data_IF_464982323779
#
_entry.id   IF_464982323779
#
_cell.length_a   1.000
_cell.length_b   1.000
_cell.length_c   1.000
_cell.angle_alpha   90.00
_cell.angle_beta   90.00
_cell.angle_gamma   90.00
#
_symmetry.space_group_name_H-M   'P 1'
#
loop_
_entity.id
_entity.type
_entity.pdbx_description
1 polymer ?
#
# COMPACT_ATOMS: atom_id res chain seq x y z
N UNK A 1 13.85 0.48 -16.73
CA UNK A 1 13.03 2.14 -17.11
C UNK A 1 12.50 2.26 -15.19
N UNK A 2 12.77 3.32 -14.72
CA UNK A 2 11.75 3.46 -13.42
C UNK A 2 10.40 3.33 -13.54
N UNK A 3 9.44 2.72 -13.56
CA UNK A 3 8.22 2.81 -13.31
C UNK A 3 7.69 3.69 -12.52
N UNK A 4 7.52 5.05 -13.09
CA UNK A 4 7.06 6.28 -12.97
C UNK A 4 5.88 6.21 -12.41
N UNK A 5 5.67 5.61 -11.50
CA UNK A 5 3.59 4.87 -11.46
C UNK A 5 2.79 6.31 -10.81
N UNK A 6 3.30 7.46 -11.24
CA UNK A 6 3.05 8.88 -11.12
C UNK A 6 2.90 9.50 -12.13
N UNK A 7 1.41 10.40 -12.94
CA UNK A 7 1.57 10.59 -13.57
C UNK A 7 0.84 12.40 -13.43
N UNK A 8 0.91 13.48 -14.26
CA UNK A 8 0.51 14.75 -14.21
C UNK A 8 -1.36 14.37 -14.17
N UNK A 9 -2.21 14.59 -13.28
CA UNK A 9 -3.36 14.75 -13.17
C UNK A 9 -4.25 16.28 -13.33
N UNK A 10 -3.65 16.86 -14.31
CA UNK A 10 -4.31 18.44 -14.89
C UNK A 10 -5.52 18.55 -15.50
N UNK A 11 -6.21 18.91 -15.38
CA UNK A 11 -7.55 18.81 -15.96
C UNK A 11 -7.31 19.40 -17.59
N UNK A 12 -6.66 19.90 -17.98
CA UNK A 12 -6.29 20.10 -18.68
C UNK A 12 -4.68 19.98 -19.32
N UNK A 13 -4.10 18.81 -19.85
CA UNK A 13 -2.64 18.23 -20.27
C UNK A 13 -2.23 19.76 -20.54
N UNK A 14 -0.53 19.42 -20.40
CA UNK A 14 0.03 21.03 -20.60
C UNK A 14 0.28 20.84 -22.33
N UNK A 15 0.14 21.63 -23.08
CA UNK A 15 0.65 21.63 -24.27
C UNK A 15 1.97 22.38 -24.65
N UNK A 16 2.75 21.33 -25.14
CA UNK A 16 3.78 21.44 -25.57
C UNK A 16 4.09 22.27 -27.46
N UNK A 17 4.88 23.27 -27.71
CA UNK A 17 4.91 23.75 -28.51
C UNK A 17 5.99 23.21 -29.67
N UNK A 18 6.17 21.99 -30.00
CA UNK A 18 6.20 21.07 -31.07
C UNK A 18 6.66 21.88 -32.19
N UNK A 19 6.11 22.24 -32.83
CA UNK A 19 6.66 23.44 -33.65
C UNK A 19 8.00 23.96 -34.08
N UNK A 20 7.64 24.81 -32.47
CA UNK A 20 9.17 25.41 -32.19
C UNK A 20 10.25 24.77 -31.98
N UNK A 21 9.92 23.94 -31.15
CA UNK A 21 11.11 22.50 -30.97
C UNK A 21 11.91 22.28 -32.21
N UNK A 22 11.06 21.56 -33.32
CA UNK A 22 11.44 21.13 -34.49
C UNK A 22 12.27 22.06 -35.41
N UNK A 23 12.49 23.67 -34.67
CA UNK A 23 13.21 24.64 -35.77
C UNK A 23 14.45 24.96 -34.47
N UNK A 24 15.00 24.21 -34.02
CA UNK A 24 15.81 23.75 -33.29
C UNK A 24 16.23 25.08 -32.62
N UNK A 25 15.24 25.64 -32.23
CA UNK A 25 15.11 27.10 -30.87
C UNK A 25 14.52 26.63 -29.74
N UNK A 26 15.15 27.13 -28.73
CA UNK A 26 15.11 26.33 -27.31
C UNK A 26 13.60 27.64 -26.96
N UNK A 27 12.49 26.36 -26.91
CA UNK A 27 11.51 27.61 -26.22
C UNK A 27 11.87 27.56 -25.03
N UNK A 28 11.16 28.76 -24.03
CA UNK A 28 11.47 29.08 -22.95
C UNK A 28 12.37 28.63 -22.14
N UNK A 29 13.24 29.16 -22.94
CA UNK A 29 14.92 29.14 -22.36
C UNK A 29 15.02 29.61 -20.67
N UNK A 30 14.61 30.36 -20.28
CA UNK A 30 14.52 31.24 -19.08
C UNK A 30 13.32 29.98 -17.78
N UNK A 31 12.54 29.42 -18.36
CA UNK A 31 11.46 28.35 -18.01
C UNK A 31 11.89 27.08 -17.59
N UNK A 32 12.07 26.49 -16.14
CA UNK A 32 12.07 24.92 -15.71
C UNK A 32 10.49 24.29 -15.95
N UNK A 33 10.31 23.78 -16.70
CA UNK A 33 8.90 22.52 -16.46
C UNK A 33 9.39 21.40 -15.12
N UNK A 34 8.36 22.00 -14.16
CA UNK A 34 8.59 20.95 -13.21
C UNK A 34 7.98 19.83 -13.01
N UNK A 35 7.83 18.38 -12.86
CA UNK A 35 6.49 17.65 -13.02
C UNK A 35 6.04 17.60 -12.25
N UNK A 36 4.75 17.59 -12.17
CA UNK A 36 3.87 17.39 -11.16
C UNK A 36 3.46 19.39 -11.16
N UNK A 37 3.59 20.11 -11.53
CA UNK A 37 3.48 21.49 -11.19
C UNK A 37 3.05 22.31 -12.61
N UNK A 38 2.01 22.61 -12.88
CA UNK A 38 1.60 23.22 -14.10
C UNK A 38 0.53 24.51 -13.31
N UNK A 39 0.89 25.46 -13.80
CA UNK A 39 -0.08 26.96 -13.26
C UNK A 39 -0.25 27.42 -11.94
N UNK A 40 0.51 26.86 -10.82
CA UNK A 40 1.05 27.41 -9.79
C UNK A 40 0.42 26.30 -9.02
N UNK A 41 -0.03 25.21 -9.43
CA UNK A 41 -0.29 24.50 -8.89
C UNK A 41 0.18 22.86 -8.59
N UNK A 42 0.24 21.89 -7.82
CA UNK A 42 0.82 20.66 -7.93
C UNK A 42 -0.45 19.58 -7.92
N UNK A 43 -0.22 18.78 -9.08
CA UNK A 43 -1.07 18.09 -9.59
C UNK A 43 -0.48 16.59 -10.25
N UNK A 44 -0.29 15.57 -9.29
CA UNK A 44 0.20 14.39 -9.34
C UNK A 44 -0.80 13.02 -8.84
N UNK A 45 -0.80 12.49 -9.64
CA UNK A 45 -1.68 11.25 -9.57
C UNK A 45 -0.82 9.63 -9.57
N UNK A 46 -1.00 8.92 -8.97
CA UNK A 46 -0.74 7.68 -9.45
C UNK A 46 -1.47 6.91 -10.28
N UNK A 47 -0.70 5.66 -10.81
CA UNK A 47 -1.12 5.14 -12.02
C UNK A 47 -2.24 4.09 -12.07
N UNK A 48 -2.39 3.62 -12.77
CA UNK A 48 -3.03 1.94 -12.47
C UNK A 48 -2.34 0.67 -13.35
N UNK A 49 -2.34 -0.59 -12.66
CA UNK A 49 -1.38 -1.33 -13.38
C UNK A 49 -1.65 -2.27 -14.74
N UNK A 50 -0.94 -1.53 -15.70
CA UNK A 50 -1.38 -1.89 -17.24
C UNK A 50 -0.98 -3.11 -17.93
N UNK A 51 0.12 -3.75 -17.52
CA UNK A 51 0.35 -4.94 -17.61
C UNK A 51 0.05 -6.13 -16.72
N UNK A 52 -0.24 -6.89 -17.69
CA UNK A 52 -0.45 -8.48 -17.28
C UNK A 52 0.24 -9.03 -15.95
N UNK A 53 1.62 -8.60 -16.18
CA UNK A 53 2.62 -9.06 -15.07
C UNK A 53 3.21 -8.24 -14.03
N UNK A 54 2.40 -6.93 -14.83
CA UNK A 54 2.17 -6.07 -13.07
C UNK A 54 1.26 -6.01 -12.04
N UNK A 55 1.86 -6.39 -10.75
CA UNK A 55 1.28 -6.68 -9.77
C UNK A 55 1.92 -5.32 -8.50
N UNK A 56 0.88 -5.32 -8.05
CA UNK A 56 0.60 -4.08 -6.81
C UNK A 56 0.40 -4.81 -5.58
N UNK A 57 1.34 -5.35 -4.55
CA UNK A 57 1.78 -5.90 -3.50
C UNK A 57 1.05 -5.21 -2.27
N UNK A 58 0.75 -5.47 -1.08
CA UNK A 58 0.06 -4.51 0.10
C UNK A 58 0.33 -5.57 1.41
N UNK A 59 1.05 -4.86 2.25
CA UNK A 59 1.57 -5.64 3.13
C UNK A 59 1.09 -4.93 4.48
N UNK A 60 0.23 -5.51 5.09
CA UNK A 60 -0.41 -4.90 6.36
C UNK A 60 -0.07 -5.38 7.64
N UNK A 61 0.00 -4.16 8.50
CA UNK A 61 0.68 -4.54 9.93
C UNK A 61 -0.27 -3.72 11.02
N UNK A 62 -1.56 -4.60 11.30
CA UNK A 62 -2.59 -3.76 13.13
C UNK A 62 -2.98 -4.89 13.73
N UNK A 63 -3.88 -4.46 14.38
CA UNK A 63 -4.42 -5.29 15.66
C UNK A 63 -2.92 -5.75 16.14
N UNK A 64 -2.79 -7.16 16.79
CA UNK A 64 -2.29 -7.79 17.51
C UNK A 64 -0.82 -8.93 16.67
N UNK A 65 -0.27 -8.17 15.48
CA UNK A 65 0.29 -8.20 14.95
C UNK A 65 2.31 -8.98 15.18
N UNK A 66 2.60 -8.02 16.38
CA UNK A 66 3.84 -8.81 17.17
C UNK A 66 3.67 -9.08 18.09
N UNK A 67 4.09 -10.31 18.30
CA UNK A 67 3.81 -11.79 19.67
C UNK A 67 5.20 -12.06 19.99
N UNK A 68 5.56 -12.32 20.80
CA UNK A 68 6.76 -12.41 21.85
C UNK A 68 6.51 -13.72 22.40
N UNK A 69 7.24 -14.50 22.23
CA UNK A 69 6.92 -15.80 23.30
C UNK A 69 7.60 -15.96 24.61
N UNK A 70 8.59 -14.84 25.10
CA UNK A 70 9.07 -14.94 26.41
C UNK A 70 8.56 -14.18 27.08
N UNK A 71 7.74 -14.02 27.95
CA UNK A 71 7.07 -12.85 29.43
C UNK A 71 7.54 -11.83 29.66
N UNK A 72 8.88 -11.45 28.73
CA UNK A 72 9.71 -10.56 28.94
C UNK A 72 9.02 -9.38 28.04
N UNK A 73 8.18 -8.52 29.14
CA UNK A 73 7.67 -7.40 28.88
C UNK A 73 6.74 -7.19 27.18
N UNK A 74 5.39 -7.23 26.96
CA UNK A 74 4.60 -6.25 25.61
C UNK A 74 5.44 -5.94 25.50
N UNK A 75 6.14 -5.87 24.38
CA UNK A 75 7.37 -4.62 23.85
C UNK A 75 5.91 -3.90 22.90
N UNK A 76 5.51 -2.39 23.66
CA UNK A 76 4.91 -2.27 22.47
C UNK A 76 4.91 -1.28 21.53
N UNK A 77 6.30 -0.56 21.61
CA UNK A 77 7.07 -0.20 20.47
C UNK A 77 8.30 -0.93 19.64
N UNK A 78 8.16 -1.53 18.58
CA UNK A 78 9.41 -2.02 17.80
C UNK A 78 8.90 -1.15 16.57
N UNK A 79 10.18 -1.05 15.96
CA UNK A 79 10.29 -0.82 14.45
C UNK A 79 10.46 -2.05 13.43
N UNK A 80 9.33 -1.81 12.78
CA UNK A 80 9.60 -2.82 11.68
C UNK A 80 9.79 -2.56 10.16
N UNK A 81 11.08 -2.53 9.53
CA UNK A 81 11.52 -2.82 8.36
C UNK A 81 11.28 -3.82 7.48
N UNK A 82 10.56 -3.71 6.68
CA UNK A 82 10.56 -4.61 5.27
C UNK A 82 11.00 -4.55 3.91
N UNK A 83 11.97 -5.24 3.37
CA UNK A 83 13.06 -5.11 1.76
C UNK A 83 12.18 -6.29 1.27
N UNK A 84 11.81 -5.89 -0.37
CA UNK A 84 11.26 -6.68 -1.25
C UNK A 84 12.96 -7.47 -1.79
N UNK A 85 12.50 -8.48 -2.08
CA UNK A 85 13.83 -9.22 -2.59
C UNK A 85 13.38 -10.22 -3.95
N UNK A 86 14.06 -10.43 -4.73
CA UNK A 86 13.90 -11.99 -5.79
C UNK A 86 14.69 -12.70 -5.19
N UNK A 87 14.22 -14.02 -4.76
CA UNK A 87 14.85 -15.17 -4.19
C UNK A 87 15.68 -15.43 -5.27
N UNK A 88 15.59 -15.20 -6.31
CA UNK A 88 16.51 -16.02 -7.93
C UNK A 88 17.87 -15.07 -7.78
N UNK A 89 17.86 -13.47 -6.98
CA UNK A 89 19.03 -13.08 -6.75
C UNK A 89 19.99 -13.20 -5.64
N UNK A 90 20.88 -13.29 -5.56
CA UNK A 90 22.23 -13.09 -4.51
C UNK A 90 21.33 -11.98 -4.02
N UNK A 91 20.89 -11.95 -2.25
CA UNK A 91 21.20 -11.09 -1.54
C UNK A 91 22.58 -10.00 -1.27
N UNK A 92 22.02 -8.65 -1.27
CA UNK A 92 23.44 -8.40 -1.41
C UNK A 92 24.06 -8.51 0.29
N UNK A 93 24.68 -8.05 0.77
CA UNK A 93 25.38 -8.10 1.78
C UNK A 93 24.65 -7.12 3.17
N UNK A 94 23.56 -7.33 3.47
CA UNK A 94 22.85 -7.04 4.52
C UNK A 94 21.56 -7.71 4.97
N UNK A 95 20.82 -8.23 3.76
CA UNK A 95 19.18 -8.59 3.60
C UNK A 95 19.66 -10.67 4.36
N UNK A 96 20.63 -10.49 4.89
CA UNK A 96 20.50 -12.25 5.36
C UNK A 96 20.78 -11.81 6.63
N UNK A 97 20.21 -12.88 7.67
CA UNK A 97 20.16 -13.66 9.09
C UNK A 97 21.42 -14.12 9.48
N UNK A 98 22.50 -13.25 9.87
CA UNK A 98 23.82 -13.16 9.82
C UNK A 98 23.58 -14.22 11.37
N UNK A 99 23.94 -15.43 11.25
CA UNK A 99 24.14 -16.08 12.76
C UNK A 99 25.86 -15.73 13.19
N UNK A 100 26.06 -15.56 14.64
CA UNK A 100 27.23 -15.15 15.29
C UNK A 100 28.29 -16.63 15.18
N UNK A 101 27.42 -18.34 14.43
CA UNK A 101 28.32 -19.37 15.04
C UNK A 101 27.83 -19.69 12.89
N UNK A 102 29.10 -20.26 12.73
CA UNK A 102 28.61 -20.60 11.13
C UNK A 102 29.96 -20.26 9.55
N UNK A 103 30.68 -20.96 9.47
CA UNK A 103 30.72 -20.61 8.42
C UNK A 103 29.86 -21.38 7.19
N UNK A 104 29.47 -20.01 6.37
CA UNK A 104 28.41 -20.09 5.73
C UNK A 104 29.28 -21.09 4.19
N UNK A 105 29.01 -22.10 3.89
CA UNK A 105 29.88 -22.63 2.27
C UNK A 105 29.15 -21.44 1.15
N UNK A 106 29.87 -20.52 1.04
CA UNK A 106 29.67 -19.34 -0.20
C UNK A 106 29.19 -20.70 -1.53
N UNK A 107 28.44 -20.63 -1.99
CA UNK A 107 28.31 -21.52 -3.60
C UNK A 107 29.01 -20.16 -4.33
N UNK A 108 29.97 -19.98 -4.55
CA UNK A 108 30.44 -19.17 -5.82
C UNK A 108 30.23 -19.15 -6.88
N UNK A 109 29.06 -19.68 -7.54
CA UNK A 109 28.42 -19.66 -9.10
C UNK A 109 27.79 -18.52 -9.24
N UNK A 110 28.57 -17.15 -9.64
CA UNK A 110 27.93 -16.20 -9.99
C UNK A 110 27.35 -16.33 -11.42
N UNK A 111 26.12 -16.70 -11.44
CA UNK A 111 25.42 -16.92 -12.34
C UNK A 111 25.08 -15.40 -13.02
N UNK A 112 25.42 -15.24 -13.53
CA UNK A 112 25.81 -14.13 -14.78
C UNK A 112 24.27 -13.90 -15.54
N UNK A 113 23.08 -14.78 -15.28
CA UNK A 113 22.20 -14.98 -16.03
C UNK A 113 21.55 -14.03 -15.84
N UNK A 114 21.08 -12.79 -14.36
CA UNK A 114 20.27 -12.25 -13.72
C UNK A 114 19.91 -11.06 -14.91
N UNK A 115 19.09 -11.10 -15.31
CA UNK A 115 18.23 -9.93 -15.90
C UNK A 115 18.57 -8.61 -15.36
N UNK A 116 19.06 -7.81 -15.99
CA UNK A 116 19.72 -6.56 -15.80
C UNK A 116 18.71 -5.66 -15.16
N UNK A 117 17.39 -5.79 -15.00
CA UNK A 117 17.01 -4.75 -14.65
C UNK A 117 16.07 -5.79 -13.16
N UNK A 118 16.04 -4.98 -12.34
CA UNK A 118 14.86 -5.27 -10.65
C UNK A 118 13.12 -5.96 -11.24
N UNK A 119 13.16 -7.19 -10.89
CA UNK A 119 11.75 -7.96 -10.43
C UNK A 119 10.74 -6.85 -9.73
N UNK A 120 10.64 -6.52 -8.86
CA UNK A 120 10.47 -5.16 -7.71
C UNK A 120 10.82 -3.80 -7.97
N UNK A 121 9.55 -3.25 -7.53
CA UNK A 121 10.33 -1.56 -6.85
C UNK A 121 11.03 -1.07 -5.95
N UNK A 122 10.97 -0.34 -4.97
CA UNK A 122 11.66 -0.02 -3.62
C UNK A 122 9.82 -0.07 -3.38
N UNK A 123 10.13 0.02 -1.55
CA UNK A 123 9.13 -0.18 -0.91
C UNK A 123 8.42 1.13 -0.30
N UNK A 124 7.31 1.58 -0.22
CA UNK A 124 6.73 2.34 0.40
C UNK A 124 5.85 2.29 1.76
N UNK A 125 5.70 3.11 2.54
CA UNK A 125 4.62 2.96 3.52
C UNK A 125 4.23 3.98 3.79
N UNK A 126 2.88 3.70 4.76
CA UNK A 126 1.94 4.48 4.82
C UNK A 126 1.35 4.13 6.71
N UNK A 127 0.94 5.38 7.23
CA UNK A 127 0.80 4.75 8.37
C UNK A 127 -0.79 5.36 8.62
N UNK A 128 -1.48 4.11 8.50
CA UNK A 128 -3.04 4.99 8.57
C UNK A 128 -3.70 5.16 9.76
N UNK A 129 -3.16 5.11 11.03
CA UNK A 129 -3.43 5.55 12.08
C UNK A 129 -2.88 6.86 12.58
N UNK A 130 -2.10 7.35 11.40
CA UNK A 130 -2.17 8.86 11.13
C UNK A 130 -2.86 10.02 10.79
N UNK A 131 -2.76 11.19 10.86
CA UNK A 131 -3.79 12.29 10.95
C UNK A 131 -4.18 12.36 9.27
N UNK A 132 -2.90 12.11 8.76
CA UNK A 132 -2.96 12.31 7.56
C UNK A 132 -2.57 11.61 6.37
N UNK A 133 -2.93 10.10 6.37
CA UNK A 133 -2.05 9.42 5.96
C UNK A 133 -1.56 9.12 4.67
N UNK A 134 -0.02 9.18 4.38
CA UNK A 134 0.25 8.91 2.83
C UNK A 134 1.72 8.28 2.67
N UNK A 135 1.40 7.67 1.85
CA UNK A 135 2.34 6.90 1.19
C UNK A 135 4.31 7.92 0.75
N UNK A 136 4.80 7.22 1.48
CA UNK A 136 6.30 7.91 1.24
C UNK A 136 7.21 6.40 1.50
N UNK A 137 8.40 6.92 0.58
CA UNK A 137 9.56 5.92 0.64
C UNK A 137 9.92 5.32 2.94
N UNK A 138 9.83 3.82 2.73
CA UNK A 138 10.09 3.56 4.16
C UNK A 138 11.94 4.15 4.67
N UNK A 139 11.78 4.30 5.89
CA UNK A 139 12.65 5.16 6.10
C UNK A 139 13.83 4.17 6.32
N UNK A 140 14.99 4.25 6.55
CA UNK A 140 16.25 3.54 6.62
C UNK A 140 16.42 2.37 7.57
N UNK A 141 15.25 3.12 9.14
CA UNK A 141 15.22 2.26 9.65
C UNK A 141 14.04 1.72 10.05
N UNK A 142 13.21 2.13 9.38
CA UNK A 142 12.03 1.09 9.00
C UNK A 142 10.67 2.27 9.90
N UNK A 143 9.16 1.91 10.00
CA UNK A 143 8.52 2.36 10.88
C UNK A 143 8.12 2.09 12.24
N UNK A 144 7.82 2.58 13.08
CA UNK A 144 7.52 2.57 14.47
C UNK A 144 6.09 1.96 14.38
N UNK A 145 5.67 0.41 14.64
CA UNK A 145 4.62 0.03 15.10
C UNK A 145 4.31 -0.76 16.63
N UNK A 146 2.91 -0.28 16.60
CA UNK A 146 2.09 -0.31 18.07
C UNK A 146 1.26 -1.45 18.06
N UNK A 147 0.89 -2.41 18.70
CA UNK A 147 0.09 -3.59 18.40
C UNK A 147 -1.82 -2.48 19.29
N UNK A 148 -2.34 -2.97 18.47
CA UNK A 148 -3.38 -2.40 18.82
C UNK A 148 -4.32 -0.87 18.81
N UNK A 149 -2.94 -0.07 18.33
CA UNK A 149 -3.08 1.02 17.92
C UNK A 149 -2.65 1.66 16.46
N UNK A 150 -1.39 0.80 16.34
CA UNK A 150 -1.54 1.19 14.56
C UNK A 150 -1.67 0.37 13.35
N UNK A 151 -1.89 1.06 12.06
CA UNK A 151 -2.48 0.54 11.13
C UNK A 151 -1.32 0.88 9.96
N UNK A 152 -0.40 0.17 9.79
CA UNK A 152 0.48 0.32 8.96
C UNK A 152 0.25 -0.34 7.46
N UNK A 153 0.46 0.37 6.57
CA UNK A 153 0.53 -0.27 4.92
C UNK A 153 1.76 0.02 4.18
N UNK A 154 2.26 -1.27 3.82
CA UNK A 154 3.49 -1.38 3.36
C UNK A 154 3.10 -1.82 1.30
N UNK A 155 3.57 -1.06 0.56
CA UNK A 155 3.37 -1.26 -0.95
C UNK A 155 4.49 -1.31 -1.44
N UNK A 156 4.55 -1.90 -2.65
CA UNK A 156 5.18 -2.23 -3.71
C UNK A 156 4.78 -2.92 -4.83
N UNK A 157 5.39 -2.91 -5.80
CA UNK A 157 5.16 -3.45 -7.25
C UNK A 157 6.25 -4.59 -7.68
N UNK A 158 5.01 -5.54 -8.63
CA UNK A 158 6.37 -6.54 -8.92
C UNK A 158 6.06 -7.06 -10.23
N UNK A 159 6.78 -7.46 -11.11
CA UNK A 159 6.71 -8.22 -12.10
C UNK A 159 7.39 -9.82 -11.90
N UNK A 160 7.71 -10.29 -11.04
CA UNK A 160 7.54 -12.03 -10.87
C UNK A 160 7.69 -12.38 -9.56
N UNK A 161 5.95 -11.88 -9.09
CA UNK A 161 5.77 -12.34 -7.75
C UNK A 161 6.02 -14.01 -6.86
N UNK A 162 6.17 -14.88 -7.85
CA UNK A 162 6.50 -16.08 -7.92
C UNK A 162 7.98 -16.27 -7.53
N UNK A 163 8.92 -15.23 -7.20
CA UNK A 163 10.07 -15.59 -7.10
C UNK A 163 9.80 -13.98 -5.83
N UNK A 164 9.04 -12.86 -5.41
CA UNK A 164 9.37 -12.49 -4.46
C UNK A 164 9.18 -12.78 -3.09
N UNK A 165 9.98 -12.47 -1.93
CA UNK A 165 10.16 -12.49 -1.07
C UNK A 165 10.20 -11.24 -0.22
N UNK A 166 9.88 -11.11 1.19
CA UNK A 166 10.09 -9.83 1.95
C UNK A 166 11.02 -10.60 3.16
N UNK A 167 12.38 -9.80 3.32
CA UNK A 167 12.71 -9.39 4.64
C UNK A 167 11.95 -8.59 5.49
N UNK A 168 11.64 -9.15 6.77
CA UNK A 168 11.12 -8.05 7.70
C UNK A 168 11.98 -8.24 8.85
N UNK A 169 12.83 -6.63 9.34
CA UNK A 169 13.67 -7.04 10.60
C UNK A 169 12.39 -5.92 11.34
N UNK A 170 13.01 -6.20 12.40
CA UNK A 170 12.23 -5.88 13.74
C UNK A 170 13.28 -5.62 15.06
N UNK A 171 13.20 -3.91 14.96
CA UNK A 171 14.29 -3.53 15.60
C UNK A 171 13.56 -3.07 16.91
N UNK A 172 14.21 -2.88 18.20
CA UNK A 172 13.89 -2.34 19.82
C UNK A 172 13.66 -0.84 19.41
N UNK A 173 12.95 -0.06 20.22
CA UNK A 173 12.99 1.55 20.33
C UNK A 173 14.44 1.61 20.65
N UNK A 174 15.62 1.40 20.88
CA UNK A 174 16.54 1.44 21.23
C UNK A 174 17.60 1.83 19.45
N UNK A 175 16.76 1.33 18.43
CA UNK A 175 17.20 1.00 17.24
C UNK A 175 18.18 -0.67 17.10
N UNK A 176 18.53 -1.43 18.34
CA UNK A 176 18.88 -2.41 17.70
C UNK A 176 17.79 -3.70 17.13
N UNK A 177 18.22 -4.03 16.26
CA UNK A 177 18.06 -5.12 15.67
C UNK A 177 17.91 -6.39 16.64
N UNK A 178 16.49 -6.50 16.65
CA UNK A 178 16.46 -7.95 17.62
C UNK A 178 15.48 -9.16 17.06
N UNK A 179 15.22 -9.16 16.09
CA UNK A 179 14.59 -10.32 14.98
C UNK A 179 14.53 -9.88 13.82
N UNK A 180 14.56 -11.11 12.85
CA UNK A 180 14.42 -11.03 11.55
C UNK A 180 13.48 -12.15 11.07
N UNK A 181 12.69 -12.33 10.32
CA UNK A 181 12.22 -13.29 9.52
C UNK A 181 12.15 -13.24 7.95
N UNK A 182 11.81 -14.39 7.12
CA UNK A 182 11.47 -13.92 5.52
C UNK A 182 10.28 -14.59 5.48
N UNK A 183 9.00 -13.42 4.57
CA UNK A 183 7.82 -14.13 3.78
C UNK A 183 8.23 -14.91 2.60
N UNK A 184 8.24 -15.83 2.31
CA UNK A 184 8.87 -16.03 1.48
C UNK A 184 7.50 -16.46 0.36
N UNK A 185 7.41 -16.66 -1.03
CA UNK A 185 6.42 -16.94 -1.99
C UNK A 185 5.38 -17.76 -1.50
N UNK A 186 5.83 -19.15 -0.49
CA UNK A 186 5.20 -19.85 -0.47
C UNK A 186 4.23 -19.69 1.32
N UNK A 187 4.70 -19.12 1.51
CA UNK A 187 4.13 -17.90 2.77
C UNK A 187 2.98 -17.17 2.45
N UNK A 188 2.60 -16.88 1.24
CA UNK A 188 2.23 -16.08 0.73
C UNK A 188 1.00 -16.57 -0.59
N UNK A 189 0.30 -17.66 -0.80
CA UNK A 189 -0.07 -18.46 -1.46
C UNK A 189 -1.09 -17.87 -2.44
N UNK A 190 -1.88 -16.95 -2.06
CA UNK A 190 -3.16 -16.78 -2.52
C UNK A 190 -2.89 -15.21 -2.90
N UNK A 191 -3.88 -14.27 -3.45
CA UNK A 191 -4.12 -12.69 -3.53
C UNK A 191 -4.00 -12.35 -2.54
N UNK A 192 -4.91 -12.98 -1.18
CA UNK A 192 -4.85 -12.44 -0.30
C UNK A 192 -4.83 -13.25 1.25
N UNK A 193 -4.28 -12.54 2.17
CA UNK A 193 -4.58 -13.67 3.31
C UNK A 193 -4.01 -12.99 4.02
N UNK A 194 -3.67 -14.08 5.61
CA UNK A 194 -2.68 -13.59 6.55
C UNK A 194 -1.51 -14.98 6.54
N UNK A 195 -0.21 -14.25 6.82
CA UNK A 195 0.54 -15.65 7.09
C UNK A 195 1.19 -14.67 8.77
N UNK A 196 1.40 -15.62 9.24
CA UNK A 196 1.78 -15.72 10.43
C UNK A 196 3.62 -16.31 10.32
N UNK A 197 4.62 -15.59 10.83
CA UNK A 197 5.99 -15.18 10.37
C UNK A 197 6.50 -16.05 11.66
N UNK A 198 7.68 -16.60 11.82
CA UNK A 198 8.22 -16.60 13.45
C UNK A 198 9.66 -15.88 13.06
N UNK A 199 10.22 -15.27 13.89
CA UNK A 199 11.40 -14.46 13.40
C UNK A 199 12.48 -15.08 14.88
N UNK A 200 13.89 -15.15 14.23
CA UNK A 200 14.35 -15.32 15.17
C UNK A 200 15.27 -14.10 15.29
N UNK A 201 16.47 -14.09 16.44
CA UNK A 201 17.03 -13.24 16.92
C UNK A 201 18.62 -13.95 16.40
N UNK A 202 19.82 -13.15 16.62
CA UNK A 202 21.01 -13.51 15.83
C UNK A 202 21.59 -14.45 16.73
N UNK A 203 21.35 -14.55 17.14
CA UNK A 203 21.46 -16.58 18.32
C UNK A 203 20.75 -17.51 17.16
N UNK A 204 19.75 -17.21 16.16
CA UNK A 204 18.85 -18.24 15.43
C UNK A 204 18.37 -18.55 16.50
N UNK A 205 17.72 -18.19 17.89
CA UNK A 205 16.36 -18.74 18.14
C UNK A 205 14.94 -17.65 17.91
N UNK A 206 13.95 -18.64 17.88
CA UNK A 206 12.95 -18.29 17.68
C UNK A 206 12.29 -17.23 18.95
N UNK A 207 11.83 -16.29 18.93
CA UNK A 207 11.59 -15.02 19.74
C UNK A 207 10.07 -14.61 19.63
N UNK A 208 9.58 -14.96 18.53
CA UNK A 208 8.20 -14.38 18.77
C UNK A 208 8.15 -14.80 16.77
N UNK A 209 6.49 -13.74 16.47
CA UNK A 209 5.79 -14.11 15.51
C UNK A 209 5.37 -12.54 15.14
N UNK A 210 5.61 -12.43 14.12
CA UNK A 210 4.62 -11.40 13.31
C UNK A 210 3.82 -11.72 12.29
N UNK A 211 2.76 -11.45 12.56
CA UNK A 211 1.10 -11.53 11.41
C UNK A 211 1.36 -10.54 10.65
N UNK A 212 1.55 -10.68 9.46
CA UNK A 212 1.05 -10.13 7.93
C UNK A 212 -0.05 -10.01 7.23
N UNK A 213 -0.70 -9.18 7.05
CA UNK A 213 -1.87 -9.38 5.87
C UNK A 213 -1.54 -8.96 4.31
N UNK A 214 -1.56 -10.05 3.99
CA UNK A 214 -1.24 -9.61 2.42
C UNK A 214 -2.47 -9.62 1.10
N UNK A 215 -2.27 -8.33 0.50
CA UNK A 215 -3.26 -8.18 -1.13
C UNK A 215 -2.33 -8.06 -2.52
N UNK A 216 -2.20 -9.05 -2.86
CA UNK A 216 -1.78 -8.89 -4.40
C UNK A 216 -2.85 -8.78 -5.11
N UNK A 217 -2.97 -7.58 -5.76
CA UNK A 217 -3.59 -6.38 -6.50
C UNK A 217 -2.89 -6.78 -7.61
N UNK A 218 -4.19 -7.81 -9.01
CA UNK A 218 -3.28 -8.11 -10.66
C UNK A 218 -4.26 -6.63 -11.15
N UNK A 219 -3.12 -6.81 -12.41
CA UNK A 219 -4.22 -6.03 -13.58
C UNK A 219 -5.65 -6.80 -14.10
N UNK A 220 -6.47 -6.00 -14.75
CA UNK A 220 -7.75 -7.27 -14.69
C UNK A 220 -7.73 -7.56 -15.74
N UNK A 221 -7.72 -8.83 -15.78
CA UNK A 221 -7.24 -9.85 -17.13
C UNK A 221 -8.60 -10.33 -17.55
N UNK A 222 -9.58 -9.32 -17.65
CA UNK A 222 -10.49 -9.46 -18.87
C UNK A 222 -10.18 -8.59 -19.89
N UNK A 223 -10.67 -9.03 -21.00
CA UNK A 223 -10.65 -7.91 -22.04
C UNK A 223 -11.25 -6.73 -21.47
N UNK A 224 -10.29 -5.52 -21.21
CA UNK A 224 -11.07 -3.83 -20.69
C UNK A 224 -10.91 -3.43 -22.35
N UNK A 225 -11.45 -2.77 -22.93
CA UNK A 225 -11.29 -1.35 -23.77
C UNK A 225 -9.84 -0.86 -23.15
N UNK A 226 -9.10 -0.36 -24.41
CA UNK A 226 -7.85 0.30 -23.61
C UNK A 226 -8.46 1.71 -23.26
N UNK A 227 -7.98 1.53 -21.94
CA UNK A 227 -8.26 2.35 -20.93
C UNK A 227 -7.37 4.14 -21.10
N UNK A 228 -8.20 4.83 -22.14
CA UNK A 228 -7.49 6.07 -22.50
C UNK A 228 -8.53 6.87 -21.52
N UNK A 229 -7.44 8.12 -21.00
CA UNK A 229 -8.37 8.98 -20.02
C UNK A 229 -9.24 9.86 -21.03
N UNK A 230 -9.41 9.28 -22.08
CA UNK A 230 -10.13 10.39 -23.08
C UNK A 230 -11.29 10.94 -22.86
N UNK A 231 -11.77 9.87 -21.95
CA UNK A 231 -13.21 10.11 -21.18
C UNK A 231 -13.37 9.97 -20.08
N UNK A 232 -13.47 10.79 -19.46
CA UNK A 232 -13.61 10.47 -17.43
C UNK A 232 -15.32 10.64 -17.56
N UNK A 233 -16.05 9.56 -17.06
CA UNK A 233 -17.16 9.16 -16.76
C UNK A 233 -17.71 10.08 -15.45
N UNK A 234 -17.15 10.76 -15.05
CA UNK A 234 -17.58 11.69 -13.39
C UNK A 234 -18.63 11.78 -13.48
N UNK A 235 -19.11 12.05 -14.15
CA UNK A 235 -21.28 11.94 -14.12
C UNK A 235 -22.09 11.13 -14.86
N UNK A 236 -21.72 10.06 -15.07
CA UNK A 236 -22.13 8.93 -15.73
C UNK A 236 -22.69 8.00 -14.84
N UNK A 237 -24.20 8.35 -14.53
CA UNK A 237 -25.16 6.80 -13.61
C UNK A 237 -25.62 6.11 -14.88
N UNK A 238 -25.39 4.98 -15.19
CA UNK A 238 -25.86 4.10 -15.93
C UNK A 238 -27.33 3.86 -15.12
N UNK A 239 -28.24 3.72 -16.09
CA UNK A 239 -29.73 3.60 -15.02
C UNK A 239 -29.55 2.31 -15.39
N UNK A 240 -29.96 1.86 -13.75
CA UNK A 240 -29.87 0.91 -13.19
C UNK A 240 -31.25 0.87 -12.75
N UNK A 241 -31.68 -0.49 -12.42
CA UNK A 241 -33.23 -0.55 -11.69
C UNK A 241 -32.50 0.27 -10.51
N UNK A 242 -34.27 0.87 -9.70
CA UNK A 242 -33.92 1.79 -8.95
C UNK A 242 -33.60 1.39 -7.35
N UNK A 243 -32.95 1.58 -6.69
CA UNK A 243 -32.54 1.21 -5.13
C UNK A 243 -33.39 1.82 -4.68
N UNK A 244 -33.18 1.18 -3.38
CA UNK A 244 -33.74 1.74 -2.17
C UNK A 244 -32.67 2.01 -0.91
N UNK A 245 -33.37 3.69 -1.02
CA UNK A 245 -32.03 4.28 -0.63
C UNK A 245 -33.02 5.06 0.99
N UNK A 246 -32.51 4.54 2.72
CA UNK A 246 -32.87 5.01 3.61
C UNK A 246 -32.42 6.39 3.77
N UNK A 247 -33.36 7.45 3.15
CA UNK A 247 -33.08 8.78 3.66
C UNK A 247 -32.69 9.24 4.98
N UNK A 248 -31.69 9.52 5.74
CA UNK A 248 -31.35 9.50 6.67
C UNK A 248 -31.21 8.53 7.29
N UNK A 249 -31.11 7.54 7.06
CA UNK A 249 -31.49 5.79 8.03
C UNK A 249 -32.94 5.90 7.54
N UNK A 250 -33.60 5.55 8.36
CA UNK A 250 -35.12 4.98 8.83
C UNK A 250 -36.06 6.00 8.44
N UNK A 251 -35.70 7.82 8.49
CA UNK A 251 -36.11 8.21 7.90
C UNK A 251 -37.45 9.18 7.91
N UNK A 252 -37.75 8.95 9.25
CA UNK A 252 -39.57 9.66 9.75
C UNK A 252 -39.33 11.17 11.09
N UNK A 253 -37.93 11.45 10.71
CA UNK A 253 -37.63 12.48 11.50
C UNK A 253 -38.70 13.83 12.18
N UNK A 254 -40.10 14.00 11.54
CA UNK A 254 -40.52 14.86 11.36
C UNK A 254 -42.06 14.13 12.01
N UNK A 255 -42.05 13.06 12.63
CA UNK A 255 -43.76 12.80 13.20
C UNK A 255 -43.24 12.65 14.78
N UNK A 256 -44.05 13.20 15.62
CA UNK A 256 -43.79 12.92 16.80
C UNK A 256 -43.38 11.72 17.72
N UNK A 257 -43.66 10.60 16.42
CA UNK A 257 -43.48 9.34 17.09
C UNK A 257 -43.06 8.80 16.43
N UNK A 258 -41.37 9.24 15.97
CA UNK A 258 -40.14 8.47 14.88
C UNK A 258 -39.73 7.12 16.11
N UNK A 259 -39.92 6.41 15.48
CA UNK A 259 -38.92 5.24 16.42
C UNK A 259 -37.57 5.01 16.18
N UNK A 260 -37.08 5.99 15.61
CA UNK A 260 -35.46 6.13 15.06
C UNK A 260 -35.36 7.57 14.97
N UNK A 261 -34.57 8.31 15.79
CA UNK A 261 -34.01 9.26 15.07
C UNK A 261 -32.90 9.47 13.69
N UNK A 262 -33.11 10.43 12.79
CA UNK A 262 -31.85 10.87 11.46
C UNK A 262 -30.87 10.76 11.84
N UNK A 263 -30.11 10.40 11.11
CA UNK A 263 -28.33 10.61 11.33
C UNK A 263 -27.64 10.20 12.45
N UNK A 264 -28.74 8.49 13.20
CA UNK A 264 -28.23 8.08 14.42
C UNK A 264 -27.41 7.04 13.57
N UNK A 265 -26.53 6.18 14.08
CA UNK A 265 -26.36 4.76 13.99
C UNK A 265 -27.05 3.49 14.13
N UNK A 266 -27.92 3.85 15.35
CA UNK A 266 -29.70 3.38 15.31
C UNK A 266 -30.63 3.20 14.01
N UNK A 267 -30.56 4.37 13.49
CA UNK A 267 -31.31 5.04 12.13
C UNK A 267 -31.16 3.88 11.07
N UNK A 268 -29.60 4.22 10.57
CA UNK A 268 -29.17 3.50 9.64
C UNK A 268 -28.87 1.90 9.75
N UNK A 269 -29.04 1.30 10.88
CA UNK A 269 -28.96 0.07 10.98
C UNK A 269 -30.50 -0.31 10.61
N UNK A 270 -31.05 0.65 11.26
CA UNK A 270 -32.45 0.33 11.18
C UNK A 270 -32.98 0.06 9.65
N UNK A 271 -32.63 1.03 8.86
CA UNK A 271 -32.97 1.03 7.42
C UNK A 271 -32.39 -0.01 6.66
N UNK A 272 -30.89 -0.24 7.09
CA UNK A 272 -30.51 -1.52 6.73
C UNK A 272 -31.11 -3.23 7.05
N UNK A 273 -31.68 -3.21 8.24
CA UNK A 273 -32.19 -4.50 8.71
C UNK A 273 -34.28 -4.35 7.81
N UNK A 274 -34.33 -2.81 7.52
CA UNK A 274 -35.86 -3.44 6.60
C UNK A 274 -35.27 -3.32 4.92
N UNK A 275 -34.42 -3.61 4.50
CA UNK A 275 -34.14 -3.83 3.47
C UNK A 275 -33.45 -3.08 2.49
N UNK A 276 -33.11 -1.85 2.96
CA UNK A 276 -32.43 -0.59 1.90
C UNK A 276 -31.27 -1.15 1.53
N UNK A 277 -31.33 -1.05 0.26
CA UNK A 277 -29.60 -1.30 -0.21
C UNK A 277 -28.47 -0.72 0.01
N UNK A 278 -29.04 1.10 0.21
CA UNK A 278 -28.20 2.26 0.95
C UNK A 278 -28.84 2.61 1.82
N UNK A 279 -27.96 3.84 2.49
CA UNK A 279 -28.38 4.33 3.36
C UNK A 279 -27.82 6.01 3.17
N UNK A 280 -28.68 6.93 3.17
CA UNK A 280 -27.88 8.31 2.77
C UNK A 280 -28.17 8.97 4.65
N UNK A 281 -27.07 9.83 4.57
CA UNK A 281 -26.73 10.54 5.67
C UNK A 281 -26.26 11.76 5.86
N UNK A 282 -26.12 12.78 6.37
CA UNK A 282 -25.47 14.33 6.35
C UNK A 282 -24.28 14.18 7.01
N UNK A 283 -23.13 14.61 6.69
CA UNK A 283 -22.07 14.99 6.74
C UNK A 283 -22.08 16.77 7.22
N UNK A 284 -21.61 16.58 8.14
CA UNK A 284 -20.83 18.34 8.77
C UNK A 284 -19.64 17.99 8.87
N UNK A 285 -18.80 19.16 8.75
CA UNK A 285 -17.21 19.61 9.16
C UNK A 285 -17.23 20.29 10.22
N UNK A 286 -16.65 19.72 11.16
CA UNK A 286 -16.65 19.97 12.35
C UNK A 286 -15.21 21.14 12.60
N UNK A 287 -15.18 22.49 13.71
CA UNK A 287 -14.06 23.49 13.54
C UNK A 287 -12.85 22.49 13.65
N UNK A 288 -12.38 21.56 14.19
CA UNK A 288 -11.35 21.01 14.38
C UNK A 288 -11.13 19.55 13.41
N UNK A 289 -11.95 20.03 12.09
CA UNK A 289 -11.67 18.84 11.23
C UNK A 289 -11.85 17.75 11.37
#
# INVERSE_FOLDING_TARGET
MSCSDKWESFLHPRSCLVKAEQRGTVCRANHVDLFGYYAGRKVVSEGWLQYDDENQILLRLHGNALKFYKSAKERKNCTVKINPMDVRRRLRSGAQINFSYGVDEEDDEDDNSAEPYPSHSSISVAVLSDKNPKFKNQPDVGITFNNNKDYVVYKTHSVAVEFLAFYIEIFSEEGKRIGACYALPSSLADSCGQSQLPFINSSGRPIGQITVEYLFVRNLRKPIPTQNMEVSYSRHWKKRNTIEVGHRGAGNSFTKFAMARENTIYSLNTAAQHGADYVEFDVQLTKDK
#
